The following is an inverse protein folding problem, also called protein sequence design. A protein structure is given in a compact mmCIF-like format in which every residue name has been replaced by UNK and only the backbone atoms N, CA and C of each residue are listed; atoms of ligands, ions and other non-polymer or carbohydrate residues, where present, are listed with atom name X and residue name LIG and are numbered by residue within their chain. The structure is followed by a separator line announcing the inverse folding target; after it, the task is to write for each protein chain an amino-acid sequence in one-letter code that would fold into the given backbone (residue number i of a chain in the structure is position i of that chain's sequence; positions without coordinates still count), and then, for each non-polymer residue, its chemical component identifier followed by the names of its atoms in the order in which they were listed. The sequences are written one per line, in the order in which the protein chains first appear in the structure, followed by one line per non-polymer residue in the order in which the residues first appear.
data_IF_938237577784
#
_entry.id   IF_938237577784
#
_cell.length_a   1.000
_cell.length_b   1.000
_cell.length_c   1.000
_cell.angle_alpha   90.00
_cell.angle_beta   90.00
_cell.angle_gamma   90.00
#
_symmetry.space_group_name_H-M   'P 1'
#
loop_
_entity.id
_entity.type
_entity.pdbx_description
1 polymer ?
#
# COMPACT_ATOMS: atom_id res chain seq x y z
N UNK A 1 3.79 0.04 -22.80
CA UNK A 1 2.88 0.43 -21.17
C UNK A 1 3.44 1.74 -20.97
N UNK A 2 3.12 3.20 -20.45
CA UNK A 2 3.87 4.26 -20.70
C UNK A 2 5.01 4.28 -19.04
N UNK A 3 5.87 5.25 -19.33
CA UNK A 3 6.65 5.26 -17.83
C UNK A 3 7.31 7.22 -18.10
N UNK A 4 7.45 7.39 -16.73
CA UNK A 4 7.83 9.16 -16.72
C UNK A 4 9.32 8.50 -16.87
N UNK A 5 10.17 9.27 -17.20
CA UNK A 5 11.56 9.93 -17.29
C UNK A 5 12.03 11.17 -17.15
N UNK A 6 12.59 11.67 -16.40
CA UNK A 6 13.26 13.06 -15.84
C UNK A 6 14.24 13.03 -17.49
N UNK A 7 14.13 14.36 -18.09
CA UNK A 7 15.02 14.77 -19.11
C UNK A 7 15.89 15.96 -18.01
N UNK A 8 17.09 16.56 -18.66
CA UNK A 8 17.99 17.38 -18.06
C UNK A 8 17.60 18.48 -18.50
N UNK A 9 17.84 19.14 -16.84
CA UNK A 9 17.68 20.37 -15.90
C UNK A 9 18.56 21.26 -17.27
N UNK A 10 16.98 22.17 -17.59
CA UNK A 10 17.94 23.27 -18.20
C UNK A 10 18.21 24.51 -17.55
N UNK A 11 19.80 24.36 -17.44
CA UNK A 11 20.61 25.61 -16.57
C UNK A 11 20.12 27.12 -16.60
N UNK A 12 19.25 27.24 -17.75
CA UNK A 12 18.59 28.55 -17.67
C UNK A 12 17.06 28.41 -17.50
N UNK A 13 16.60 27.48 -16.95
CA UNK A 13 15.13 27.81 -16.91
C UNK A 13 14.45 26.78 -15.81
N UNK A 14 15.08 26.62 -14.41
CA UNK A 14 14.73 25.92 -13.66
C UNK A 14 13.52 24.52 -13.61
N UNK A 15 13.04 24.55 -14.61
CA UNK A 15 12.53 23.23 -15.32
C UNK A 15 12.82 22.57 -15.29
N UNK A 16 12.14 20.99 -14.38
CA UNK A 16 12.41 19.58 -15.10
C UNK A 16 11.23 19.38 -16.33
N UNK A 17 11.73 19.25 -17.46
CA UNK A 17 10.40 18.70 -18.14
C UNK A 17 10.39 16.68 -17.83
N UNK A 18 8.87 17.03 -17.54
CA UNK A 18 8.23 15.52 -17.44
C UNK A 18 8.57 15.09 -18.80
N UNK A 19 8.83 13.86 -19.00
CA UNK A 19 8.30 13.28 -20.60
C UNK A 19 8.12 11.45 -20.51
N UNK A 20 6.59 11.52 -20.99
CA UNK A 20 6.86 10.24 -21.29
C UNK A 20 6.92 9.17 -21.94
N UNK A 21 7.71 8.62 -21.79
CA UNK A 21 8.20 7.30 -23.00
C UNK A 21 7.61 5.85 -22.78
N UNK A 22 8.09 4.76 -23.79
CA UNK A 22 7.48 3.80 -23.16
C UNK A 22 8.64 3.44 -22.17
N UNK A 23 8.04 1.44 -21.68
CA UNK A 23 9.46 0.86 -20.66
C UNK A 23 10.66 0.44 -21.89
N UNK A 24 10.49 0.17 -22.96
CA UNK A 24 11.47 -0.16 -24.38
C UNK A 24 11.97 1.11 -24.52
N UNK A 25 11.82 2.14 -24.55
CA UNK A 25 12.19 3.34 -24.65
C UNK A 25 12.47 4.10 -23.65
N UNK A 26 12.52 3.62 -22.44
CA UNK A 26 13.29 3.75 -21.19
C UNK A 26 14.20 2.58 -20.79
N UNK A 27 14.63 1.57 -21.45
CA UNK A 27 15.54 0.74 -21.08
C UNK A 27 16.48 0.76 -22.16
N UNK A 28 16.10 0.95 -23.47
CA UNK A 28 17.26 1.27 -24.59
C UNK A 28 17.96 2.96 -24.25
N UNK A 29 17.25 3.48 -23.49
CA UNK A 29 17.88 4.71 -22.95
C UNK A 29 18.81 4.47 -21.64
N UNK A 30 18.66 3.51 -21.18
CA UNK A 30 19.35 3.52 -19.55
C UNK A 30 20.88 2.57 -20.55
N UNK A 31 20.67 1.71 -21.37
CA UNK A 31 20.97 1.46 -22.20
C UNK A 31 22.64 1.99 -22.75
N UNK A 32 21.66 3.62 -22.81
CA UNK A 32 23.00 4.67 -23.48
C UNK A 32 21.96 5.09 -24.80
N UNK A 33 21.42 4.26 -25.65
CA UNK A 33 20.77 4.86 -26.43
C UNK A 33 19.75 6.21 -26.19
N UNK A 34 20.06 7.22 -27.18
CA UNK A 34 19.50 8.81 -26.42
C UNK A 34 18.18 8.93 -27.96
N UNK A 35 17.94 7.67 -28.65
CA UNK A 35 16.97 7.64 -29.98
C UNK A 35 15.71 7.49 -29.11
N UNK A 36 14.93 8.00 -28.54
CA UNK A 36 13.63 7.41 -28.16
C UNK A 36 12.81 8.78 -28.23
N UNK A 37 11.66 8.95 -28.70
CA UNK A 37 10.56 9.66 -29.15
C UNK A 37 9.48 9.70 -27.62
N UNK A 38 9.11 10.45 -27.17
CA UNK A 38 8.20 11.18 -26.08
C UNK A 38 6.58 10.22 -26.50
N UNK A 39 5.94 9.75 -26.13
CA UNK A 39 4.57 9.72 -25.78
C UNK A 39 3.88 11.02 -25.45
N UNK A 40 3.39 11.95 -26.39
CA UNK A 40 2.45 13.30 -26.02
C UNK A 40 1.01 12.97 -26.47
N UNK A 41 0.54 11.76 -27.05
CA UNK A 41 -1.06 11.42 -27.01
C UNK A 41 -1.51 9.90 -26.72
N UNK A 42 -2.49 10.29 -25.99
CA UNK A 42 -2.92 8.63 -25.88
C UNK A 42 -4.75 9.05 -25.84
N UNK A 43 -5.16 7.85 -26.84
CA UNK A 43 -6.00 8.21 -27.38
C UNK A 43 -7.11 9.35 -27.64
N UNK A 44 -5.96 10.40 -28.58
CA UNK A 44 -6.44 11.80 -29.35
C UNK A 44 -6.12 13.11 -28.03
N UNK A 45 -5.84 12.17 -26.76
CA UNK A 45 -5.74 13.43 -25.40
C UNK A 45 -4.49 13.51 -25.21
N UNK A 46 -4.31 14.78 -24.80
CA UNK A 46 -2.44 15.22 -24.38
C UNK A 46 -2.47 13.80 -23.07
N UNK A 47 -1.15 13.40 -23.31
CA UNK A 47 -0.60 12.42 -22.18
C UNK A 47 -0.47 12.64 -21.18
N UNK A 48 -0.28 14.17 -20.42
CA UNK A 48 -0.13 14.23 -19.28
C UNK A 48 -1.90 14.51 -18.50
N UNK A 49 -3.08 15.37 -19.38
CA UNK A 49 -4.10 14.92 -18.58
C UNK A 49 -5.13 13.88 -19.13
N UNK A 50 -4.07 13.06 -20.20
CA UNK A 50 -4.82 11.42 -19.83
C UNK A 50 -4.19 11.19 -18.49
N UNK A 51 -3.25 10.94 -18.21
CA UNK A 51 -2.62 10.23 -17.47
C UNK A 51 -3.07 10.56 -15.82
N UNK A 52 -3.49 12.23 -15.34
CA UNK A 52 -3.84 12.67 -13.99
C UNK A 52 -5.18 12.20 -14.31
N UNK A 53 -5.94 12.37 -15.23
CA UNK A 53 -7.69 12.16 -15.10
C UNK A 53 -7.75 10.37 -14.57
N UNK A 54 -6.61 9.69 -15.35
CA UNK A 54 -6.86 7.78 -15.17
C UNK A 54 -6.27 7.98 -13.49
N UNK A 55 -5.40 8.76 -12.83
CA UNK A 55 -5.31 8.83 -11.79
C UNK A 55 -6.23 9.25 -11.06
N UNK A 56 -6.72 10.02 -10.75
CA UNK A 56 -7.56 10.74 -10.01
C UNK A 56 -9.16 9.64 -10.01
N UNK A 57 -9.44 9.21 -11.20
CA UNK A 57 -10.96 7.93 -11.05
C UNK A 57 -10.02 6.58 -10.77
N UNK A 58 -8.99 6.37 -11.30
CA UNK A 58 -8.63 4.61 -11.02
C UNK A 58 -8.09 4.09 -10.01
N UNK A 59 -7.45 4.96 -9.27
CA UNK A 59 -6.33 4.55 -8.12
C UNK A 59 -6.70 5.21 -6.16
N UNK A 60 -6.23 4.00 -5.67
CA UNK A 60 -7.03 4.25 -4.39
C UNK A 60 -6.03 4.95 -3.59
N UNK A 61 -5.63 5.55 -3.78
CA UNK A 61 -4.74 6.27 -3.18
C UNK A 61 -5.46 8.04 -2.48
N UNK A 62 -5.29 8.52 -1.11
CA UNK A 62 -5.82 9.16 -1.19
C UNK A 62 -5.16 10.50 -0.90
N UNK A 63 -4.15 10.75 -1.18
CA UNK A 63 -3.43 11.46 -2.28
C UNK A 63 -3.19 11.94 -3.30
N UNK A 64 -3.43 13.04 -4.19
CA UNK A 64 -3.30 13.49 -5.39
C UNK A 64 -2.14 12.61 -6.05
N UNK A 65 -0.66 13.45 -5.91
CA UNK A 65 0.53 12.46 -5.81
C UNK A 65 0.63 11.43 -5.77
N UNK A 66 0.08 10.81 -4.93
CA UNK A 66 0.72 9.36 -4.71
C UNK A 66 -0.38 8.68 -5.67
N UNK A 67 -1.71 9.17 -6.12
CA UNK A 67 -2.82 8.47 -7.11
C UNK A 67 -1.41 8.46 -8.32
N UNK A 68 -1.09 9.33 -8.53
CA UNK A 68 -0.10 9.68 -9.82
C UNK A 68 1.00 8.88 -9.93
N UNK A 69 1.84 9.28 -8.84
CA UNK A 69 3.36 8.43 -8.60
C UNK A 69 3.06 6.99 -9.23
N UNK A 70 1.88 6.51 -8.47
CA UNK A 70 1.42 4.73 -8.17
C UNK A 70 1.00 4.36 -9.88
N UNK A 71 1.11 5.35 -10.91
CA UNK A 71 0.66 4.96 -12.47
C UNK A 71 1.93 4.36 -13.17
N UNK A 72 3.23 4.85 -12.95
CA UNK A 72 4.17 4.23 -13.37
C UNK A 72 5.32 3.31 -12.49
N UNK A 73 5.86 2.27 -13.17
CA UNK A 73 6.88 1.12 -12.47
C UNK A 73 7.51 1.91 -11.53
N UNK A 74 7.67 1.14 -10.30
CA UNK A 74 8.28 1.25 -9.10
C UNK A 74 9.56 0.74 -8.89
N UNK A 75 10.49 0.47 -8.56
CA UNK A 75 11.44 -0.26 -7.62
C UNK A 75 10.74 -0.75 -6.44
N UNK A 76 10.67 -0.21 -5.47
CA UNK A 76 10.21 -0.32 -4.12
C UNK A 76 8.75 -1.40 -4.28
N UNK A 77 7.60 -0.98 -5.17
CA UNK A 77 6.55 -1.89 -5.47
C UNK A 77 7.35 -3.29 -6.11
N UNK A 78 8.11 -3.12 -6.81
CA UNK A 78 8.69 -4.55 -7.63
C UNK A 78 9.36 -5.19 -6.52
N UNK A 79 9.97 -4.90 -5.18
CA UNK A 79 10.36 -5.58 -4.25
C UNK A 79 9.30 -6.41 -3.42
N UNK A 80 7.98 -5.15 -3.45
CA UNK A 80 7.22 -5.74 -2.26
C UNK A 80 6.45 -6.84 -2.97
N UNK A 81 6.53 -7.17 -4.67
CA UNK A 81 5.67 -7.67 -5.32
C UNK A 81 4.33 -7.02 -5.74
N UNK A 82 3.96 -5.81 -5.03
CA UNK A 82 2.91 -5.04 -5.07
C UNK A 82 2.48 -4.52 -6.23
N UNK A 83 2.46 -4.88 -7.60
CA UNK A 83 2.34 -4.16 -8.73
C UNK A 83 3.55 -3.18 -9.27
N UNK A 84 4.56 -4.64 -9.82
CA UNK A 84 5.74 -4.12 -9.96
C UNK A 84 6.07 -2.73 -11.60
N UNK A 85 4.61 -2.82 -12.09
CA UNK A 85 4.44 -2.51 -13.46
C UNK A 85 3.60 -0.92 -13.29
N UNK A 86 3.17 -0.71 -11.69
CA UNK A 86 2.13 0.72 -11.55
C UNK A 86 1.21 0.17 -12.55
N UNK A 87 0.12 0.95 -11.58
CA UNK A 87 -1.32 0.71 -11.76
C UNK A 87 -1.95 1.19 -13.00
N UNK A 88 -0.92 1.68 -14.02
CA UNK A 88 -1.40 2.06 -15.71
C UNK A 88 -1.46 0.37 -16.21
N UNK A 89 -0.70 -0.22 -16.10
CA UNK A 89 -0.41 -1.32 -16.45
C UNK A 89 -1.62 -2.33 -16.63
N UNK A 90 -2.31 -2.48 -15.54
CA UNK A 90 -3.43 -3.10 -14.82
C UNK A 90 -5.30 -2.45 -15.43
N UNK A 91 -5.02 -1.16 -15.28
CA UNK A 91 -6.22 -0.46 -14.84
C UNK A 91 -7.35 -0.58 -14.13
N UNK A 92 -6.62 -1.76 -13.33
CA UNK A 92 -7.57 -2.28 -11.92
C UNK A 92 -8.41 -3.13 -12.52
N UNK A 93 -8.33 -3.57 -13.88
CA UNK A 93 -9.74 -4.58 -14.20
C UNK A 93 -10.74 -3.93 -14.71
N UNK A 94 -10.60 -2.47 -14.71
CA UNK A 94 -11.70 -2.03 -15.27
C UNK A 94 -11.46 -2.06 -16.66
N UNK A 95 -12.63 -2.33 -17.59
CA UNK A 95 -12.36 -2.15 -19.14
C UNK A 95 -12.77 -0.72 -19.12
N UNK A 96 -11.99 -0.07 -20.19
CA UNK A 96 -11.63 1.29 -20.66
C UNK A 96 -12.43 1.73 -21.54
N UNK A 97 -13.40 1.21 -22.68
CA UNK A 97 -14.24 1.17 -23.51
C UNK A 97 -13.49 0.91 -24.68
N UNK A 98 -12.78 0.74 -25.02
CA UNK A 98 -12.01 0.05 -26.12
C UNK A 98 -11.37 -1.17 -25.92
N UNK A 99 -10.90 -1.94 -27.01
CA UNK A 99 -10.49 -3.00 -27.32
C UNK A 99 -8.61 -2.55 -27.24
N UNK A 100 -8.68 -1.19 -27.69
CA UNK A 100 -6.94 -0.62 -28.00
C UNK A 100 -6.59 0.36 -27.53
N UNK A 101 -5.38 0.98 -27.07
CA UNK A 101 -5.05 2.38 -26.54
C UNK A 101 -3.97 2.93 -27.97
N UNK A 102 -4.30 3.87 -28.39
CA UNK A 102 -3.35 4.48 -29.20
C UNK A 102 -2.28 5.60 -28.40
N UNK A 103 -0.95 5.39 -28.76
CA UNK A 103 -0.53 6.14 -28.24
C UNK A 103 0.18 6.85 -29.61
N UNK A 104 0.52 7.75 -29.54
CA UNK A 104 0.91 9.25 -30.74
C UNK A 104 2.39 9.73 -29.63
N UNK A 105 3.51 9.39 -30.77
CA UNK A 105 4.95 9.85 -30.75
C UNK A 105 5.11 11.60 -30.75
N UNK A 106 5.66 11.92 -30.20
CA UNK A 106 6.49 13.58 -30.71
C UNK A 106 7.07 13.45 -32.02
N UNK A 107 7.67 12.51 -32.55
CA UNK A 107 8.54 12.39 -33.97
C UNK A 107 7.01 11.48 -35.05
N UNK A 108 5.86 12.03 -34.28
CA UNK A 108 4.61 12.11 -35.31
C UNK A 108 4.01 10.55 -35.25
N UNK A 109 5.10 9.38 -34.84
CA UNK A 109 4.36 7.94 -35.38
C UNK A 109 3.56 7.56 -34.38
N UNK A 110 2.53 6.68 -34.77
CA UNK A 110 1.84 5.83 -33.41
C UNK A 110 1.91 4.71 -33.26
N UNK A 111 1.20 4.21 -31.83
CA UNK A 111 1.51 2.72 -31.79
C UNK A 111 -0.24 2.40 -31.18
N UNK A 112 -0.68 1.58 -31.58
CA UNK A 112 -2.03 0.93 -30.94
C UNK A 112 -1.38 -0.15 -30.02
N UNK A 113 -2.04 -0.25 -28.96
CA UNK A 113 -1.29 -1.18 -28.16
C UNK A 113 -2.84 -1.99 -27.73
N UNK A 114 -2.80 -3.40 -27.67
CA UNK A 114 -3.88 -4.31 -27.54
C UNK A 114 -3.90 -4.37 -25.88
N UNK A 115 -5.38 -4.46 -25.60
CA UNK A 115 -5.98 -4.56 -23.98
C UNK A 115 -6.18 -5.91 -23.87
N UNK A 116 -5.76 -6.16 -22.87
CA UNK A 116 -5.93 -7.79 -22.62
C UNK A 116 -6.89 -8.51 -21.59
N UNK A 117 -7.86 -8.88 -21.15
CA UNK A 117 -8.08 -9.52 -19.88
C UNK A 117 -7.61 -10.75 -20.36
N UNK A 118 -6.68 -11.29 -18.52
CA UNK A 118 -5.81 -12.62 -18.45
C UNK A 118 -6.98 -13.10 -17.71
N UNK A 119 -7.26 -15.03 -18.00
CA UNK A 119 -7.78 -15.77 -16.99
C UNK A 119 -6.87 -16.34 -16.28
N UNK A 120 -6.88 -16.29 -15.16
CA UNK A 120 -5.90 -17.05 -13.82
C UNK A 120 -6.01 -18.99 -14.56
N UNK A 121 -4.62 -19.24 -14.86
CA UNK A 121 -4.55 -20.76 -15.03
C UNK A 121 -5.25 -21.69 -14.01
N UNK A 122 -5.18 -21.29 -12.66
CA UNK A 122 -5.46 -21.73 -11.49
C UNK A 122 -7.25 -22.08 -11.34
N UNK A 123 -7.71 -21.08 -12.37
CA UNK A 123 -9.49 -21.44 -12.60
C UNK A 123 -9.86 -22.42 -13.44
N UNK A 124 -8.56 -22.93 -14.24
CA UNK A 124 -8.84 -23.73 -15.24
C UNK A 124 -9.35 -23.57 -16.74
N UNK A 125 -9.64 -23.81 -17.58
CA UNK A 125 -9.91 -23.16 -19.10
C UNK A 125 -10.98 -22.19 -18.53
N UNK A 126 -11.15 -21.38 -19.48
CA UNK A 126 -12.22 -20.77 -19.45
C UNK A 126 -13.07 -20.95 -20.51
N UNK A 127 -14.01 -22.27 -20.14
CA UNK A 127 -14.79 -22.62 -21.40
C UNK A 127 -16.57 -21.79 -20.96
N UNK A 128 -16.53 -20.67 -20.47
CA UNK A 128 -17.82 -19.62 -20.38
C UNK A 128 -17.81 -18.83 -20.86
N UNK A 129 -19.13 -19.40 -21.90
CA UNK A 129 -19.13 -18.19 -23.33
C UNK A 129 -20.26 -17.35 -22.60
N UNK A 130 -20.94 -17.34 -21.56
CA UNK A 130 -21.97 -16.25 -20.75
C UNK A 130 -22.27 -15.98 -19.23
N UNK A 131 -22.49 -15.44 -18.90
CA UNK A 131 -22.48 -14.71 -17.51
C UNK A 131 -23.34 -16.19 -16.69
N UNK A 132 -24.11 -16.75 -17.10
CA UNK A 132 -24.94 -17.29 -16.00
C UNK A 132 -23.84 -18.19 -15.68
N UNK A 133 -23.10 -18.91 -16.95
CA UNK A 133 -22.80 -20.43 -16.06
C UNK A 133 -21.25 -19.88 -16.15
N UNK A 134 -20.49 -18.98 -15.96
CA UNK A 134 -19.63 -18.62 -15.23
C UNK A 134 -20.16 -17.87 -13.21
N UNK A 135 -21.28 -17.47 -13.47
CA UNK A 135 -21.74 -17.49 -11.96
C UNK A 135 -21.94 -18.41 -11.39
N UNK A 136 -22.48 -19.23 -11.87
CA UNK A 136 -22.75 -20.75 -11.51
C UNK A 136 -21.64 -21.81 -10.89
N UNK A 137 -20.56 -21.22 -12.08
CA UNK A 137 -18.88 -22.35 -11.70
C UNK A 137 -18.31 -21.60 -10.55
N UNK A 138 -18.38 -20.28 -10.15
CA UNK A 138 -17.36 -19.78 -9.56
C UNK A 138 -18.11 -18.88 -7.94
N UNK A 139 -19.65 -18.79 -8.25
CA UNK A 139 -20.55 -17.74 -6.90
C UNK A 139 -21.27 -18.73 -6.55
N UNK A 140 -21.36 -20.12 -6.73
CA UNK A 140 -22.71 -20.84 -5.83
C UNK A 140 -21.59 -21.56 -4.24
N UNK A 141 -23.00 -20.55 -3.75
CA UNK A 141 -22.32 -20.84 -2.07
C UNK A 141 -22.05 -22.07 -1.45
N UNK A 142 -21.75 -23.17 -2.38
CA UNK A 142 -21.92 -24.72 -1.85
C UNK A 142 -20.20 -24.79 -2.34
N UNK A 143 -19.18 -23.91 -3.02
CA UNK A 143 -17.71 -24.11 -3.15
C UNK A 143 -16.89 -23.38 -2.40
N UNK A 144 -15.98 -24.04 -1.73
CA UNK A 144 -14.97 -23.60 -1.21
C UNK A 144 -14.60 -22.19 -1.39
N UNK A 145 -14.56 -21.09 -0.63
CA UNK A 145 -14.20 -19.49 -0.91
C UNK A 145 -12.46 -19.72 -1.46
N UNK A 146 -11.94 -20.49 -1.51
CA UNK A 146 -10.46 -20.73 -2.19
C UNK A 146 -10.20 -20.12 -3.56
N UNK A 147 -11.21 -19.04 -4.42
CA UNK A 147 -10.80 -18.44 -5.43
C UNK A 147 -9.81 -17.39 -5.27
N UNK A 148 -8.55 -17.86 -5.15
CA UNK A 148 -7.36 -17.34 -5.60
C UNK A 148 -7.24 -15.83 -5.67
N UNK A 149 -6.81 -15.24 -5.30
CA UNK A 149 -6.04 -13.62 -5.68
C UNK A 149 -4.73 -14.19 -6.19
N UNK A 150 -5.02 -14.09 -7.37
CA UNK A 150 -3.66 -14.71 -7.75
C UNK A 150 -3.14 -13.19 -8.69
N UNK A 151 -1.83 -12.39 -7.88
CA UNK A 151 -1.30 -11.30 -8.88
C UNK A 151 -0.92 -11.40 -10.02
N UNK A 152 -1.49 -11.12 -11.09
CA UNK A 152 -1.04 -11.31 -12.60
C UNK A 152 0.42 -11.48 -12.33
N UNK A 153 0.53 -12.62 -12.94
CA UNK A 153 2.23 -13.03 -13.97
C UNK A 153 3.00 -12.00 -14.09
N UNK A 154 4.29 -11.80 -13.49
CA UNK A 154 5.42 -11.10 -13.78
C UNK A 154 5.41 -11.40 -15.14
N UNK A 155 5.38 -10.62 -16.50
CA UNK A 155 6.10 -10.62 -17.75
C UNK A 155 7.78 -10.52 -17.13
N UNK A 156 8.47 -10.86 -18.03
CA UNK A 156 9.67 -11.36 -17.58
C UNK A 156 10.77 -9.92 -17.18
N UNK A 157 11.41 -10.54 -15.63
CA UNK A 157 12.50 -9.67 -15.51
C UNK A 157 12.84 -8.14 -16.09
N UNK A 158 11.90 -7.32 -15.01
CA UNK A 158 12.59 -5.98 -14.68
C UNK A 158 13.56 -6.37 -14.19
N UNK A 159 14.74 -5.73 -14.57
CA UNK A 159 16.08 -6.05 -13.49
C UNK A 159 15.64 -4.88 -12.49
N UNK A 160 16.06 -5.23 -11.43
CA UNK A 160 15.67 -4.79 -10.64
C UNK A 160 16.80 -3.53 -9.80
N UNK A 161 16.59 -2.42 -9.89
CA UNK A 161 17.96 -1.19 -9.99
C UNK A 161 18.44 -1.56 -9.26
N UNK A 162 19.95 -1.81 -9.83
CA UNK A 162 21.12 -2.14 -8.96
C UNK A 162 21.19 -1.31 -7.49
N UNK A 163 20.74 -1.84 -5.96
CA UNK A 163 20.22 -0.73 -4.98
C UNK A 163 22.18 -0.78 -5.39
N UNK A 164 22.64 0.55 -5.07
CA UNK A 164 23.78 0.51 -5.04
C UNK A 164 24.59 0.40 -3.65
N UNK A 165 23.87 0.21 -2.71
CA UNK A 165 24.67 -0.18 -1.36
C UNK A 165 23.87 -1.45 -0.90
N UNK A 166 24.00 -2.74 -0.65
CA UNK A 166 23.60 -3.78 -0.06
C UNK A 166 22.66 -3.10 1.40
N UNK A 167 21.63 -3.69 1.96
CA UNK A 167 21.24 -3.30 3.16
C UNK A 167 21.97 -4.44 3.89
N UNK A 168 22.07 -3.45 5.00
CA UNK A 168 22.67 -3.99 6.14
C UNK A 168 21.95 -5.06 7.35
N UNK A 169 20.65 -5.27 6.52
CA UNK A 169 19.79 -5.49 7.48
C UNK A 169 18.28 -5.87 6.90
N UNK A 170 17.79 -6.78 6.18
CA UNK A 170 16.89 -7.18 5.91
C UNK A 170 15.56 -8.40 6.07
N UNK A 171 14.67 -7.92 6.51
CA UNK A 171 13.56 -9.12 6.26
C UNK A 171 13.40 -10.49 5.36
N UNK A 172 13.34 -11.34 6.38
CA UNK A 172 13.35 -12.59 4.92
C UNK A 172 12.65 -12.49 3.81
N UNK A 173 11.43 -12.26 3.54
CA UNK A 173 10.38 -12.04 2.67
C UNK A 173 10.57 -10.63 1.87
N UNK A 174 11.62 -9.89 2.25
CA UNK A 174 12.00 -8.77 1.61
C UNK A 174 10.63 -7.51 2.01
N UNK A 175 10.34 -7.58 3.22
CA UNK A 175 9.39 -6.80 3.67
C UNK A 175 9.64 -5.30 4.30
N UNK A 176 11.08 -5.36 4.58
CA UNK A 176 11.87 -4.06 5.38
C UNK A 176 13.57 -4.62 4.94
N UNK A 177 14.00 -3.42 4.22
CA UNK A 177 15.45 -3.20 4.61
C UNK A 177 15.76 -2.13 5.53
N UNK A 178 17.09 -1.79 5.92
CA UNK A 178 18.24 -1.39 6.97
C UNK A 178 19.11 -0.81 6.11
N UNK A 179 19.42 0.27 6.28
CA UNK A 179 20.74 0.62 5.26
C UNK A 179 21.19 1.86 6.13
N UNK A 180 22.32 2.54 5.76
CA UNK A 180 22.99 3.61 6.30
C UNK A 180 23.30 4.26 4.75
N UNK A 181 23.45 5.68 5.19
CA UNK A 181 23.26 6.06 4.09
C UNK A 181 25.12 6.81 4.08
N UNK A 182 25.80 6.99 2.89
CA UNK A 182 27.43 6.91 2.56
C UNK A 182 27.18 8.65 2.15
N UNK A 183 28.04 9.55 2.67
CA UNK A 183 28.46 10.68 2.53
C UNK A 183 28.92 12.10 3.67
N UNK A 184 29.08 12.91 2.64
CA UNK A 184 29.57 14.16 3.52
C UNK A 184 28.39 14.66 4.30
N UNK A 185 28.37 14.44 5.99
CA UNK A 185 27.01 14.89 6.78
C UNK A 185 26.05 13.76 6.83
N UNK A 186 26.69 12.35 6.36
CA UNK A 186 25.43 11.25 6.52
C UNK A 186 25.56 10.08 7.61
N UNK A 187 26.52 10.02 7.77
CA UNK A 187 27.50 8.88 8.50
C UNK A 187 26.66 8.74 9.87
N UNK A 188 25.82 9.65 10.20
CA UNK A 188 24.78 9.46 11.39
C UNK A 188 23.49 8.74 11.02
N UNK A 189 23.24 8.64 9.82
CA UNK A 189 21.60 8.66 9.33
C UNK A 189 21.36 7.20 9.02
N UNK A 190 20.53 6.46 9.29
CA UNK A 190 20.09 5.14 9.23
C UNK A 190 18.59 5.27 8.47
N UNK A 191 18.57 4.38 7.68
CA UNK A 191 17.27 4.28 6.58
C UNK A 191 16.42 3.07 7.06
N UNK A 192 15.29 3.12 7.53
CA UNK A 192 14.30 1.49 7.09
C UNK A 192 13.50 2.08 6.39
N UNK A 193 13.61 0.91 5.30
CA UNK A 193 12.45 1.01 4.46
C UNK A 193 11.78 0.05 4.36
N UNK A 194 10.39 0.69 4.20
CA UNK A 194 8.95 -0.76 3.93
C UNK A 194 8.55 -0.52 3.33
N UNK A 195 8.88 -1.17 2.09
CA UNK A 195 7.69 -1.49 1.10
C UNK A 195 6.38 -1.73 1.03
N UNK A 196 6.14 -2.79 2.58
CA UNK A 196 4.47 -3.03 2.80
C UNK A 196 4.12 -3.27 4.04
N UNK A 197 3.37 -3.08 4.15
CA UNK A 197 2.79 -3.63 5.96
C UNK A 197 1.91 -4.73 5.68
N UNK A 198 1.79 -5.48 4.74
CA UNK A 198 0.93 -7.00 4.96
C UNK A 198 1.88 -8.08 5.24
N UNK A 199 1.72 -8.54 5.98
CA UNK A 199 2.44 -9.74 6.27
C UNK A 199 1.67 -10.75 5.23
N UNK A 200 2.64 -11.63 5.04
CA UNK A 200 2.96 -13.14 4.24
C UNK A 200 1.95 -13.90 5.28
N UNK A 201 1.09 -14.70 4.71
CA UNK A 201 0.34 -15.63 5.30
C UNK A 201 1.42 -16.38 6.26
N UNK A 202 1.47 -16.27 7.77
CA UNK A 202 2.72 -17.14 8.81
C UNK A 202 2.49 -18.05 7.30
N UNK A 203 3.93 -18.72 7.25
CA UNK A 203 3.94 -20.38 7.06
C UNK A 203 4.55 -20.67 8.29
N UNK A 204 3.40 -20.93 8.94
CA UNK A 204 3.20 -21.96 10.24
C UNK A 204 4.21 -22.61 10.70
N UNK A 205 5.01 -23.30 9.49
CA UNK A 205 5.87 -24.27 9.58
C UNK A 205 7.49 -23.79 9.87
N UNK A 206 7.67 -22.21 9.31
CA UNK A 206 8.98 -22.00 10.07
C UNK A 206 9.03 -21.00 11.60
N UNK A 207 9.98 -22.21 12.53
CA UNK A 207 10.00 -21.50 13.89
C UNK A 207 10.55 -20.18 14.01
N UNK A 208 11.36 -19.60 12.97
CA UNK A 208 12.00 -18.23 12.95
C UNK A 208 11.21 -16.99 12.08
N UNK A 209 9.91 -17.02 11.90
CA UNK A 209 9.45 -15.95 11.29
C UNK A 209 9.21 -14.97 12.32
N UNK A 210 10.16 -13.59 12.71
CA UNK A 210 10.35 -12.38 13.22
C UNK A 210 9.63 -11.58 11.79
N UNK A 211 8.34 -10.73 12.93
CA UNK A 211 7.52 -9.57 12.20
C UNK A 211 8.33 -8.52 11.47
N UNK A 212 7.94 -7.83 10.72
CA UNK A 212 8.19 -6.46 10.29
C UNK A 212 8.91 -5.59 11.39
N UNK A 213 7.77 -5.61 12.55
CA UNK A 213 8.22 -4.84 13.68
C UNK A 213 9.46 -5.42 14.57
N UNK A 214 9.40 -6.73 14.73
CA UNK A 214 10.29 -7.00 15.68
C UNK A 214 12.21 -6.98 15.09
N UNK A 215 12.30 -7.02 13.52
CA UNK A 215 13.21 -6.90 12.89
C UNK A 215 13.63 -5.55 12.68
N UNK A 216 12.17 -4.23 12.70
CA UNK A 216 12.83 -3.36 12.82
C UNK A 216 13.20 -2.72 14.21
N UNK A 217 12.69 -3.36 14.65
CA UNK A 217 13.39 -2.95 16.60
C UNK A 217 14.67 -3.54 16.78
N UNK A 218 15.30 -4.17 16.00
CA UNK A 218 16.44 -4.87 16.11
C UNK A 218 17.06 -4.41 15.14
N UNK A 219 16.86 -3.96 13.77
CA UNK A 219 17.81 -2.69 13.15
C UNK A 219 17.69 -1.16 13.77
N UNK A 220 16.69 -0.80 14.49
CA UNK A 220 16.96 0.37 15.19
C UNK A 220 17.66 -0.11 16.12
N UNK A 221 17.67 -0.96 17.20
CA UNK A 221 19.06 -1.13 17.93
C UNK A 221 20.52 -1.21 17.46
N UNK A 222 20.32 -1.69 16.30
CA UNK A 222 21.50 -1.53 15.69
C UNK A 222 22.38 -0.43 15.30
N UNK A 223 21.62 0.32 15.14
CA UNK A 223 21.77 1.87 14.10
C UNK A 223 22.22 2.52 15.91
N UNK A 224 21.32 2.65 16.60
CA UNK A 224 21.69 3.14 18.05
C UNK A 224 23.21 2.59 17.97
N UNK A 225 23.64 1.74 18.44
CA UNK A 225 24.88 0.65 18.66
C UNK A 225 26.03 1.18 17.85
N UNK A 226 25.72 1.75 15.97
CA UNK A 226 26.74 2.26 15.42
C UNK A 226 26.24 3.91 15.31
N UNK A 227 25.97 4.33 15.79
CA UNK A 227 26.04 5.85 16.66
C UNK A 227 25.56 6.26 15.16
N UNK A 228 24.36 5.94 15.63
CA UNK A 228 23.47 6.76 14.23
C UNK A 228 22.19 7.57 15.14
N UNK A 229 22.32 9.08 14.69
CA UNK A 229 21.45 9.86 15.54
C UNK A 229 20.28 10.29 14.98
N UNK A 230 19.95 10.33 13.86
CA UNK A 230 18.66 10.22 12.73
C UNK A 230 18.50 9.32 11.65
N UNK A 231 17.56 9.17 11.51
CA UNK A 231 16.29 8.22 11.25
C UNK A 231 15.38 8.51 9.79
N UNK A 232 15.49 8.05 8.95
CA UNK A 232 14.72 8.12 7.37
C UNK A 232 13.84 7.09 7.66
N UNK A 233 12.27 6.67 7.62
CA UNK A 233 11.49 5.66 7.60
C UNK A 233 11.06 6.04 6.02
N UNK A 234 11.28 5.33 5.54
CA UNK A 234 11.14 5.21 4.11
C UNK A 234 9.98 4.16 3.77
N UNK A 235 8.70 4.65 3.62
CA UNK A 235 7.26 4.37 3.00
C UNK A 235 6.47 4.90 2.23
N UNK A 236 7.48 5.14 1.10
CA UNK A 236 7.63 5.07 -0.13
C UNK A 236 6.81 4.41 -1.00
N UNK A 237 5.98 4.48 -2.13
CA UNK A 237 5.42 3.19 -2.60
C UNK A 237 5.09 2.15 -1.46
N UNK A 238 4.61 2.18 -0.79
CA UNK A 238 4.05 1.08 0.72
C UNK A 238 2.64 1.22 -0.04
N UNK A 239 2.04 0.34 -0.09
CA UNK A 239 0.05 0.19 -0.57
C UNK A 239 -0.35 0.26 0.67
N UNK A 240 0.16 -0.14 1.91
CA UNK A 240 -0.41 -0.25 3.20
C UNK A 240 -0.61 -1.67 3.55
N UNK A 241 -1.27 -2.14 4.40
CA UNK A 241 -1.32 -3.87 4.70
C UNK A 241 -2.05 -3.70 6.20
N UNK A 242 -1.38 -4.61 7.07
CA UNK A 242 -2.18 -4.55 8.32
C UNK A 242 -1.43 -3.58 9.35
N UNK A 243 -2.74 -2.79 9.83
CA UNK A 243 -2.71 -2.22 10.56
C UNK A 243 -2.16 -2.27 11.89
N UNK A 244 -2.29 -3.61 12.16
CA UNK A 244 -1.77 -3.59 13.75
C UNK A 244 0.28 -3.22 13.46
N UNK A 245 0.28 -4.28 12.60
CA UNK A 245 2.25 -3.65 12.41
C UNK A 245 2.38 -2.22 12.22
N UNK A 246 1.48 -1.92 11.48
CA UNK A 246 1.44 0.16 11.26
C UNK A 246 1.37 0.70 12.75
N UNK A 247 1.07 0.19 13.55
CA UNK A 247 0.74 0.65 15.61
C UNK A 247 1.90 0.14 16.04
N UNK A 248 2.50 -0.89 16.28
CA UNK A 248 3.61 -1.59 16.73
C UNK A 248 4.72 -0.69 16.09
N UNK A 249 5.09 -0.18 14.91
CA UNK A 249 5.94 0.42 14.86
C UNK A 249 6.28 1.81 15.19
N UNK A 250 5.21 2.01 15.24
CA UNK A 250 4.48 3.46 15.93
C UNK A 250 5.19 3.50 16.92
N UNK A 251 4.49 2.60 18.34
CA UNK A 251 5.49 2.16 19.42
C UNK A 251 6.78 2.32 19.58
N UNK A 252 7.35 1.43 18.60
CA UNK A 252 9.07 1.66 18.66
C UNK A 252 9.47 3.12 18.91
N UNK A 253 8.92 3.84 17.68
CA UNK A 253 9.28 5.31 17.65
C UNK A 253 8.98 6.05 19.04
N UNK A 254 7.48 5.99 18.83
CA UNK A 254 7.29 6.70 20.28
C UNK A 254 6.27 5.28 21.29
N UNK A 255 7.57 5.19 22.36
CA UNK A 255 6.94 4.12 23.49
C UNK A 255 6.16 4.98 24.57
N UNK A 256 6.07 6.61 24.42
CA UNK A 256 5.46 7.57 25.48
C UNK A 256 4.02 7.67 24.70
N UNK A 257 3.74 7.53 23.67
CA UNK A 257 2.62 8.08 23.24
C UNK A 257 1.49 6.83 22.82
N UNK A 258 0.51 7.01 23.22
CA UNK A 258 -0.94 6.36 23.25
C UNK A 258 -0.93 6.22 22.37
N UNK A 259 -1.54 4.59 21.53
CA UNK A 259 -2.38 4.69 20.04
C UNK A 259 -3.43 5.23 20.15
N UNK A 260 -4.08 6.08 19.44
CA UNK A 260 -5.57 6.91 19.57
C UNK A 260 -5.37 6.76 17.98
N UNK A 261 -7.06 5.94 18.08
CA UNK A 261 -7.51 5.10 16.57
C UNK A 261 -8.87 5.95 16.58
N UNK A 262 -9.29 6.57 15.39
CA UNK A 262 -10.95 7.00 15.40
C UNK A 262 -11.20 7.23 14.27
N UNK A 263 -12.57 6.34 14.07
CA UNK A 263 -13.01 6.36 12.77
C UNK A 263 -14.16 6.42 12.71
N UNK A 264 -15.44 6.84 11.67
CA UNK A 264 -16.67 6.83 11.36
C UNK A 264 -17.15 6.35 10.32
N UNK A 265 -17.97 5.47 10.36
CA UNK A 265 -19.12 5.31 8.61
C UNK A 265 -19.95 6.03 8.72
N UNK A 266 -20.67 6.12 7.12
CA UNK A 266 -21.67 6.85 7.12
C UNK A 266 -23.13 6.23 7.36
N UNK A 267 -23.76 6.62 8.09
CA UNK A 267 -24.47 6.19 8.57
C UNK A 267 -26.03 5.96 7.18
N UNK A 268 -26.37 5.34 6.45
CA UNK A 268 -26.95 4.81 5.69
C UNK A 268 -28.12 4.21 5.67
N UNK A 269 -29.45 4.02 5.02
CA UNK A 269 -30.36 2.87 5.51
C UNK A 269 -29.64 1.18 5.39
N UNK A 270 -28.93 1.13 3.79
CA UNK A 270 -28.34 -0.15 3.70
C UNK A 270 -26.73 -0.27 4.40
N UNK A 271 -26.34 -0.02 5.46
CA UNK A 271 -25.75 0.13 6.51
C UNK A 271 -26.18 -0.02 7.11
N UNK A 272 -26.84 0.15 7.66
CA UNK A 272 -28.27 0.12 9.57
C UNK A 272 -28.91 -1.47 9.19
N UNK A 273 -29.26 -1.81 7.87
CA UNK A 273 -29.41 -2.98 7.62
C UNK A 273 -28.53 -4.32 7.29
N UNK A 274 -27.34 -3.71 7.40
CA UNK A 274 -26.17 -4.36 7.16
C UNK A 274 -25.85 -4.99 8.75
N UNK A 275 -25.14 -3.73 9.13
CA UNK A 275 -25.34 -3.75 11.32
C UNK A 275 -26.18 -4.67 11.94
N UNK A 276 -27.90 -4.44 11.40
CA UNK A 276 -28.82 -5.50 12.35
C UNK A 276 -28.62 -6.91 11.89
N UNK A 277 -28.22 -7.11 10.67
CA UNK A 277 -27.88 -8.55 10.13
C UNK A 277 -27.04 -8.73 11.12
N UNK A 278 -25.25 -8.29 10.79
CA UNK A 278 -24.44 -8.75 11.83
C UNK A 278 -24.26 -8.70 12.66
N UNK A 279 -25.21 -7.66 13.63
CA UNK A 279 -25.54 -8.04 14.99
C UNK A 279 -26.44 -9.26 15.57
N UNK A 280 -27.27 -9.93 14.64
CA UNK A 280 -28.26 -10.65 14.89
C UNK A 280 -27.72 -12.04 15.12
N UNK A 281 -26.72 -12.79 14.69
CA UNK A 281 -25.97 -13.69 14.28
C UNK A 281 -25.08 -13.78 15.33
N UNK A 282 -24.27 -12.95 16.06
CA UNK A 282 -23.19 -13.75 16.44
C UNK A 282 -23.19 -13.49 18.26
N UNK A 283 -24.00 -14.66 18.52
CA UNK A 283 -22.53 -15.45 19.37
C UNK A 283 -21.72 -16.45 18.58
N UNK A 284 -20.75 -15.41 17.89
CA UNK A 284 -19.74 -15.95 16.95
C UNK A 284 -18.41 -16.06 18.41
N UNK A 285 -18.11 -17.49 18.55
CA UNK A 285 -16.75 -17.81 19.51
C UNK A 285 -15.42 -16.37 18.92
N UNK A 286 -15.82 -15.81 19.83
CA UNK A 286 -14.37 -14.73 20.11
C UNK A 286 -13.03 -15.76 19.84
N UNK A 287 -12.83 -16.84 19.33
CA UNK A 287 -11.83 -17.46 19.39
C UNK A 287 -11.97 -17.85 17.49
N UNK A 288 -12.84 -17.88 17.23
CA UNK A 288 -12.47 -18.07 15.81
C UNK A 288 -12.12 -17.17 14.85
N UNK A 289 -11.02 -17.30 14.11
CA UNK A 289 -10.55 -16.73 13.41
C UNK A 289 -10.68 -16.04 12.37
N UNK A 290 -11.44 -15.39 12.24
CA UNK A 290 -12.19 -14.58 11.46
C UNK A 290 -11.73 -13.85 9.96
N UNK A 291 -11.55 -14.19 9.28
CA UNK A 291 -10.63 -13.70 8.01
C UNK A 291 -11.32 -12.68 7.69
N UNK A 292 -12.85 -12.04 8.33
CA UNK A 292 -13.23 -10.77 8.11
C UNK A 292 -13.34 -10.08 9.42
N UNK A 293 -13.15 -9.08 9.10
CA UNK A 293 -12.85 -7.83 10.11
C UNK A 293 -14.27 -6.72 9.72
N UNK A 294 -15.64 -7.22 10.33
CA UNK A 294 -16.74 -6.79 10.13
C UNK A 294 -16.55 -5.21 11.07
N UNK A 295 -16.41 -4.18 10.28
CA UNK A 295 -16.27 -2.95 10.80
C UNK A 295 -17.86 -2.74 11.33
N UNK A 296 -19.09 -3.18 11.07
CA UNK A 296 -20.20 -3.00 11.55
C UNK A 296 -20.79 -4.02 12.69
N UNK A 297 -20.08 -4.57 13.33
CA UNK A 297 -19.87 -5.44 14.27
C UNK A 297 -19.78 -4.53 15.61
N UNK A 298 -20.93 -4.43 16.46
CA UNK A 298 -20.44 -3.70 17.73
C UNK A 298 -19.70 -3.89 18.96
N UNK A 299 -19.91 -5.45 19.14
CA UNK A 299 -19.55 -5.80 20.19
C UNK A 299 -17.89 -6.32 20.18
N UNK A 300 -17.24 -6.01 18.68
CA UNK A 300 -15.76 -5.16 18.55
C UNK A 300 -15.10 -4.29 18.51
N UNK A 301 -16.11 -3.40 18.48
CA UNK A 301 -15.68 -2.12 18.56
C UNK A 301 -15.61 -1.19 19.87
N UNK A 302 -14.63 -0.66 20.32
CA UNK A 302 -14.65 0.35 21.06
C UNK A 302 -14.69 1.87 21.34
N UNK A 303 -14.76 2.36 21.92
CA UNK A 303 -14.42 4.15 22.46
C UNK A 303 -13.09 4.22 21.89
N UNK A 304 -12.89 5.51 21.56
CA UNK A 304 -11.34 5.88 21.02
C UNK A 304 -10.48 6.00 22.12
N UNK A 305 -11.08 6.29 23.51
CA UNK A 305 -10.29 5.94 24.87
C UNK A 305 -9.58 4.24 25.32
N UNK A 306 -10.34 3.60 24.36
CA UNK A 306 -10.53 2.05 24.72
C UNK A 306 -10.56 1.93 26.05
N UNK A 307 -11.92 2.50 27.01
CA UNK A 307 -12.10 2.36 28.28
C UNK A 307 -13.82 1.74 28.04
N UNK A 308 -14.24 1.74 26.61
CA UNK A 308 -15.92 0.85 26.69
C UNK A 308 -16.28 0.51 25.41
N UNK A 309 -16.34 -0.63 25.62
CA UNK A 309 -17.40 -0.99 24.10
C UNK A 309 -18.39 -1.10 23.95
N UNK A 310 -19.13 -0.95 22.85
CA UNK A 310 -20.33 -0.73 22.60
C UNK A 310 -21.39 -1.93 22.56
N UNK A 311 -22.56 -1.91 23.47
CA UNK A 311 -23.37 -2.91 23.51
C UNK A 311 -24.44 -3.37 22.49
N UNK A 312 -24.61 -2.60 22.07
CA UNK A 312 -25.34 -2.77 20.96
C UNK A 312 -24.84 -2.40 19.43
N UNK A 313 -25.72 -2.70 18.62
CA UNK A 313 -25.57 -1.92 16.82
C UNK A 313 -26.52 -0.54 17.08
N UNK A 314 -27.34 -0.16 17.86
CA UNK A 314 -27.86 1.03 18.05
C UNK A 314 -27.03 2.22 18.56
N UNK A 315 -25.97 1.56 19.48
CA UNK A 315 -24.90 2.54 20.16
C UNK A 315 -24.03 2.90 19.35
N UNK A 316 -23.28 1.99 18.44
CA UNK A 316 -22.98 2.06 17.78
C UNK A 316 -23.21 3.24 16.18
N UNK A 317 -24.10 2.68 15.52
CA UNK A 317 -24.60 3.44 14.82
C UNK A 317 -24.67 4.70 14.51
N UNK A 318 -25.58 4.84 15.89
CA UNK A 318 -26.05 6.48 15.70
C UNK A 318 -27.35 6.86 15.27
N UNK A 319 -27.62 7.45 14.03
CA UNK A 319 -27.19 8.47 13.74
C UNK A 319 -26.38 9.86 14.44
N UNK A 320 -25.48 9.96 14.20
CA UNK A 320 -25.06 11.77 14.54
C UNK A 320 -24.55 12.79 13.40
N UNK A 321 -25.14 13.82 13.77
CA UNK A 321 -24.85 14.94 12.55
C UNK A 321 -23.97 15.41 12.69
N UNK A 322 -22.92 14.86 11.52
CA UNK A 322 -21.79 15.58 11.58
C UNK A 322 -21.15 15.99 10.13
N UNK A 323 -21.07 17.52 9.76
CA UNK A 323 -19.93 17.73 9.07
C UNK A 323 -21.75 17.97 7.89
N UNK A 324 -22.39 17.95 8.07
CA UNK A 324 -24.05 18.03 7.32
C UNK A 324 -23.95 16.37 6.95
N UNK A 325 -23.93 15.44 7.81
CA UNK A 325 -24.22 14.08 6.77
C UNK A 325 -23.88 13.30 8.67
N UNK A 326 -25.11 12.18 8.00
CA UNK A 326 -25.45 11.47 9.27
C UNK A 326 -24.13 10.29 9.02
N UNK A 327 -23.68 10.44 10.61
CA UNK A 327 -22.50 9.29 10.81
C UNK A 327 -22.48 8.29 12.04
N UNK A 328 -21.66 7.25 11.80
CA UNK A 328 -21.66 6.63 13.38
C UNK A 328 -21.18 6.97 14.75
N UNK A 329 -21.20 6.36 15.94
CA UNK A 329 -20.98 7.03 16.67
C UNK A 329 -19.55 6.74 16.51
N UNK A 330 -18.71 7.86 17.06
CA UNK A 330 -17.12 8.05 17.19
C UNK A 330 -16.46 6.68 17.71
N UNK A 331 -15.78 5.79 17.10
CA UNK A 331 -15.21 4.38 17.56
C UNK A 331 -13.86 4.25 17.00
N UNK A 332 -13.27 3.32 17.60
CA UNK A 332 -11.73 2.99 17.14
C UNK A 332 -11.96 1.24 16.84
N UNK A 333 -11.66 0.77 15.55
CA UNK A 333 -11.86 -0.35 14.95
C UNK A 333 -11.11 -1.63 15.77
N UNK A 334 -10.34 -1.46 16.80
CA UNK A 334 -9.40 -2.36 17.09
C UNK A 334 -9.28 -2.27 18.85
N UNK A 335 -9.84 -3.09 19.48
CA UNK A 335 -9.56 -3.28 21.04
C UNK A 335 -8.36 -3.50 21.36
N UNK A 336 -7.02 -2.73 21.73
CA UNK A 336 -5.75 -2.96 22.12
C UNK A 336 -6.00 -3.47 23.56
N UNK A 337 -6.90 -3.72 24.04
CA UNK A 337 -6.81 -4.57 25.42
C UNK A 337 -7.11 -5.72 25.08
N UNK A 338 -8.14 -6.14 24.88
CA UNK A 338 -8.80 -7.76 24.20
C UNK A 338 -7.50 -8.68 23.22
N UNK A 339 -6.89 -7.83 22.46
CA UNK A 339 -5.92 -8.41 21.19
C UNK A 339 -5.37 -8.71 22.48
N UNK A 340 -4.62 -8.30 23.24
CA UNK A 340 -3.32 -8.48 24.48
C UNK A 340 -3.63 -10.33 24.98
N UNK A 341 -4.79 -10.26 25.02
CA UNK A 341 -5.47 -11.51 26.36
C UNK A 341 -5.76 -12.70 25.14
N UNK A 342 -5.65 -12.48 23.91
CA UNK A 342 -6.15 -13.53 23.17
C UNK A 342 -4.95 -14.45 22.13
N UNK A 343 -4.14 -13.44 21.90
CA UNK A 343 -2.68 -13.81 21.17
C UNK A 343 -1.48 -14.15 22.26
N UNK A 344 -0.97 -15.43 22.75
CA UNK A 344 -0.05 -15.65 23.30
C UNK A 344 1.33 -15.33 22.44
N UNK A 345 0.69 -15.23 21.12
CA UNK A 345 2.15 -14.92 20.30
C UNK A 345 2.01 -12.83 20.29
N UNK A 346 1.31 -12.45 20.95
CA UNK A 346 1.27 -11.22 21.07
C UNK A 346 1.85 -10.64 22.42
N UNK A 347 1.83 -11.38 23.24
CA UNK A 347 2.87 -11.77 24.50
C UNK A 347 4.27 -11.39 24.07
N UNK A 348 4.64 -12.72 23.17
CA UNK A 348 6.47 -12.46 22.96
C UNK A 348 6.11 -11.69 21.81
N UNK A 349 5.79 -10.91 21.24
CA UNK A 349 6.27 -9.69 20.08
C UNK A 349 5.78 -8.59 20.90
N UNK A 350 5.63 -8.44 21.89
CA UNK A 350 5.80 -7.02 23.15
C UNK A 350 7.71 -7.99 23.95
N UNK A 351 8.43 -8.37 23.22
CA UNK A 351 9.31 -8.64 23.59
C UNK A 351 10.55 -8.43 22.83
N UNK A 352 9.81 -7.31 22.04
CA UNK A 352 11.00 -6.11 21.51
C UNK A 352 11.48 -5.56 23.02
N UNK A 353 12.65 -4.77 22.89
CA UNK A 353 13.15 -4.36 24.07
C UNK A 353 11.83 -3.83 25.16
N UNK A 354 11.79 -4.21 26.32
CA UNK A 354 11.32 -3.67 27.12
C UNK A 354 11.23 -2.23 27.18
N UNK A 355 10.06 -1.68 26.22
CA UNK A 355 9.47 0.21 26.19
C UNK A 355 8.49 0.66 27.84
N UNK A 356 8.27 -0.13 28.62
CA UNK A 356 7.75 0.75 29.69
C UNK A 356 8.61 1.44 30.03
N UNK A 357 7.98 2.81 29.68
CA UNK A 357 8.76 4.15 30.21
C UNK A 357 9.67 4.94 29.60
N UNK A 358 10.29 4.06 28.29
CA UNK A 358 11.43 4.32 27.64
C UNK A 358 11.43 5.73 27.00
N UNK A 359 12.32 6.62 26.34
CA UNK A 359 12.29 7.65 25.33
C UNK A 359 12.39 6.71 24.06
N UNK A 360 11.96 6.89 22.86
CA UNK A 360 12.43 6.26 21.46
C UNK A 360 13.63 6.19 21.51
N UNK A 361 14.26 5.25 20.97
CA UNK A 361 15.71 5.10 20.03
C UNK A 361 16.40 6.82 19.93
N UNK A 362 15.78 7.03 18.64
CA UNK A 362 15.90 8.52 18.12
C UNK A 362 14.64 9.58 18.72
N UNK A 363 15.07 10.77 18.75
CA UNK A 363 14.31 11.83 19.21
C UNK A 363 13.55 12.46 18.10
N UNK A 364 12.44 12.46 18.59
CA UNK A 364 11.12 12.85 17.31
C UNK A 364 11.92 14.03 16.17
N UNK A 365 12.39 14.79 16.62
CA UNK A 365 12.89 15.70 15.47
C UNK A 365 14.00 15.49 14.69
N UNK A 366 15.03 13.99 14.99
CA UNK A 366 15.72 13.16 13.81
C UNK A 366 15.07 12.97 13.60
N UNK A 367 13.65 12.12 13.20
CA UNK A 367 12.84 10.98 12.50
C UNK A 367 12.26 11.87 11.50
N UNK A 368 12.48 11.70 10.40
CA UNK A 368 11.76 11.85 8.68
C UNK A 368 11.29 10.87 8.23
N UNK A 369 10.05 10.74 8.12
CA UNK A 369 8.94 9.94 7.51
C UNK A 369 8.74 10.30 6.00
N UNK A 370 9.36 9.23 4.59
CA UNK A 370 9.06 9.72 3.59
C UNK A 370 8.21 8.78 2.91
N UNK A 371 6.77 9.27 2.86
CA UNK A 371 5.66 9.05 2.19
C UNK A 371 5.32 8.89 0.89
N UNK A 372 6.37 9.55 -0.01
CA UNK A 372 6.38 10.47 -1.70
C UNK A 372 7.44 10.15 -2.27
N UNK A 373 7.44 8.41 -2.98
CA UNK A 373 8.54 9.15 -3.85
C UNK A 373 8.74 10.27 -4.92
N UNK A 374 9.56 11.11 -5.02
CA UNK A 374 9.56 12.61 -5.11
C UNK A 374 9.78 12.45 -6.88
N UNK A 375 8.24 12.52 -7.24
CA UNK A 375 8.74 13.17 -9.05
C UNK A 375 8.00 14.66 -8.54
N UNK A 376 8.41 15.56 -8.54
CA UNK A 376 8.39 16.94 -8.20
C UNK A 376 7.58 17.32 -9.64
N UNK A 377 5.94 17.66 -9.01
CA UNK A 377 4.94 17.87 -9.58
C UNK A 377 5.22 19.76 -9.20
N UNK A 378 5.68 20.47 -9.94
CA UNK A 378 5.79 22.14 -9.90
C UNK A 378 4.35 22.71 -11.08
N UNK A 379 3.11 22.17 -10.25
CA UNK A 379 2.11 23.20 -11.20
C UNK A 379 2.16 24.56 -10.91
N UNK A 380 2.42 25.55 -11.52
CA UNK A 380 2.44 26.85 -11.37
C UNK A 380 0.58 27.06 -11.44
N UNK A 381 0.25 27.32 -10.01
CA UNK A 381 -1.50 28.44 -10.22
C UNK A 381 -0.94 29.81 -11.03
N UNK A 382 -1.75 29.78 -12.19
CA UNK A 382 -1.64 31.27 -12.96
C UNK A 382 -2.98 31.42 -12.50
#
# INVERSE_FOLDING_TARGET
MVQVQDFQRNYQDDRTLIVFVTIADAQLKNAGNHIVSAVVKINGIDATDYLEAHAALGIDAHDPDARYNRLFPDPVAAISQQWPLGDWARNKGMWPGAATFLLQFANGSTRSLEITATWPTASGKMNHTAGGSLYEAFCDATLPANAVHDSPAIPPKYKEPTIKSPPIMGHYDNLMFGYYLDGIGLDDVAVLQLPTFQSTKLDTKSPNVTTISETAAIFIQRAVADRKIRMIVDVSSNGGGDLIQGFRLASIFFPDKPIYTTTRFRATELVDLMGRVYNRTVEMDATADMDFDPSLVAQWMVSPDQRSNFQSWGDLYGPHQVMNSNMSTLHARFNFSQRLETNRSMELQQSGPDTTGGTGAFAPKNIIIVMLTFYSYFRRFG
#
